data_IF_879180796414
#
_entry.id   IF_879180796414
#
_cell.length_a   1.000
_cell.length_b   1.000
_cell.length_c   1.000
_cell.angle_alpha   90.00
_cell.angle_beta   90.00
_cell.angle_gamma   90.00
#
_symmetry.space_group_name_H-M   'P 1'
#
loop_
_entity.id
_entity.type
_entity.pdbx_description
1 polymer ?
#
# COMPACT_ATOMS: atom_id res chain seq x y z
N UNK A 1 11.11 11.86 -4.99
CA UNK A 1 10.55 12.46 -6.27
C UNK A 1 9.28 13.50 -6.64
N UNK A 2 9.43 14.64 -7.27
CA UNK A 2 8.34 15.70 -7.89
C UNK A 2 8.00 14.99 -9.40
N UNK A 3 7.27 15.36 -9.93
CA UNK A 3 6.89 15.12 -11.34
C UNK A 3 7.34 15.96 -12.04
N UNK A 4 7.41 15.61 -13.15
CA UNK A 4 8.35 16.65 -14.28
C UNK A 4 6.63 17.59 -14.85
N UNK A 5 7.00 18.91 -15.34
CA UNK A 5 5.66 19.26 -16.14
C UNK A 5 4.98 18.64 -17.16
N UNK A 6 5.93 17.90 -18.14
CA UNK A 6 5.22 17.27 -19.24
C UNK A 6 4.95 16.06 -18.51
N UNK A 7 5.53 14.91 -17.40
CA UNK A 7 4.53 14.21 -16.95
C UNK A 7 3.08 14.25 -16.28
N UNK A 8 2.94 15.63 -15.77
CA UNK A 8 1.81 16.62 -15.31
C UNK A 8 0.74 16.65 -16.37
N UNK A 9 1.36 16.95 -17.13
CA UNK A 9 0.41 17.09 -18.12
C UNK A 9 0.38 15.97 -18.98
N UNK A 10 0.83 15.17 -19.03
CA UNK A 10 0.81 13.86 -19.74
C UNK A 10 -0.76 13.13 -18.93
N UNK A 11 -0.59 12.92 -17.50
CA UNK A 11 -1.43 12.75 -17.00
C UNK A 11 -2.56 13.03 -16.89
N UNK A 12 -3.09 14.14 -17.00
CA UNK A 12 -4.20 15.04 -16.88
C UNK A 12 -4.48 15.16 -18.62
N UNK A 13 -3.84 15.20 -19.64
CA UNK A 13 -4.27 14.83 -20.65
C UNK A 13 -4.59 12.95 -20.70
N UNK A 14 -4.31 11.93 -20.34
CA UNK A 14 -4.79 10.81 -19.88
C UNK A 14 -6.38 11.06 -19.31
N UNK A 15 -6.07 11.50 -17.76
CA UNK A 15 -7.10 11.52 -17.65
C UNK A 15 -8.69 12.20 -18.32
N UNK A 16 -8.35 13.31 -18.63
CA UNK A 16 -9.60 13.96 -19.59
C UNK A 16 -9.96 13.00 -20.81
N UNK A 17 -8.93 12.24 -21.34
CA UNK A 17 -9.16 11.39 -22.56
C UNK A 17 -10.09 9.61 -21.91
N UNK A 18 -10.32 9.53 -20.28
CA UNK A 18 -10.77 8.49 -19.89
C UNK A 18 -11.67 8.85 -18.97
N UNK A 19 -12.96 8.55 -18.87
CA UNK A 19 -14.18 8.72 -18.23
C UNK A 19 -13.58 7.85 -16.33
N UNK A 20 -13.35 7.14 -16.54
CA UNK A 20 -12.99 6.22 -15.44
C UNK A 20 -11.63 6.41 -14.59
N UNK A 21 -10.81 7.12 -14.62
CA UNK A 21 -9.55 7.98 -14.24
C UNK A 21 -9.57 9.06 -13.38
N UNK A 22 -9.67 9.11 -12.53
CA UNK A 22 -9.54 10.56 -11.72
C UNK A 22 -7.68 10.51 -11.25
N UNK A 23 -6.90 11.72 -11.84
CA UNK A 23 -6.04 12.05 -10.91
C UNK A 23 -5.89 13.53 -9.77
N UNK A 24 -5.53 13.27 -9.01
CA UNK A 24 -5.47 14.47 -8.23
C UNK A 24 -4.25 14.42 -7.53
N UNK A 25 -3.65 15.61 -8.61
CA UNK A 25 -2.20 15.70 -8.23
C UNK A 25 -1.38 16.69 -7.08
N UNK A 26 -2.40 17.15 -6.25
CA UNK A 26 -2.43 17.86 -4.97
C UNK A 26 -1.58 17.06 -3.79
N UNK A 27 -1.30 17.70 -2.91
CA UNK A 27 -1.37 16.73 -1.80
C UNK A 27 -2.72 16.81 -0.71
N UNK A 28 -2.76 15.35 -0.51
CA UNK A 28 -4.11 15.76 0.07
C UNK A 28 -3.70 15.91 1.67
N UNK A 29 -5.28 16.96 1.73
CA UNK A 29 -5.24 17.74 2.73
C UNK A 29 -4.64 17.41 4.32
N UNK A 30 -5.61 16.45 4.71
CA UNK A 30 -5.13 15.61 6.18
C UNK A 30 -5.47 13.92 6.09
N UNK A 31 -4.98 13.69 7.16
CA UNK A 31 -5.17 12.53 7.59
C UNK A 31 -6.40 11.55 7.04
N UNK A 32 -7.54 12.44 7.29
CA UNK A 32 -8.92 12.12 7.51
C UNK A 32 -9.22 11.79 6.00
N UNK A 33 -8.74 13.13 4.68
CA UNK A 33 -9.23 12.78 3.53
C UNK A 33 -8.48 11.50 2.94
N UNK A 34 -7.05 11.43 3.78
CA UNK A 34 -6.40 9.80 3.42
C UNK A 34 -6.92 8.96 3.39
N UNK A 35 -7.56 8.73 4.92
CA UNK A 35 -8.17 7.57 5.41
C UNK A 35 -9.47 7.34 4.70
N UNK A 36 -10.44 8.25 4.57
CA UNK A 36 -11.73 8.25 3.43
C UNK A 36 -11.25 7.17 2.29
N UNK A 37 -10.35 7.86 1.26
CA UNK A 37 -10.11 7.31 0.15
C UNK A 37 -9.11 5.90 0.11
N UNK A 38 -8.82 5.55 0.82
CA UNK A 38 -8.51 4.20 1.61
C UNK A 38 -9.39 3.79 1.92
N UNK A 39 -10.37 3.84 2.65
CA UNK A 39 -11.71 3.59 3.17
C UNK A 39 -12.69 3.00 1.74
N UNK A 40 -12.92 3.67 0.86
CA UNK A 40 -13.72 3.86 -0.14
C UNK A 40 -13.03 3.05 -1.85
N UNK A 41 -11.80 3.01 -1.78
CA UNK A 41 -10.89 1.97 -2.68
C UNK A 41 -11.09 0.53 -2.53
N UNK A 42 -11.52 -0.15 -3.04
CA UNK A 42 -11.41 -1.92 -3.35
C UNK A 42 -9.83 -1.98 -3.26
N UNK A 43 -8.91 -1.73 -3.49
CA UNK A 43 -7.70 -2.16 -3.61
C UNK A 43 -6.51 -0.51 -3.49
N UNK A 44 -5.38 -1.13 -3.07
CA UNK A 44 -4.06 -0.02 -2.84
C UNK A 44 -3.02 -0.52 -4.05
N UNK A 45 -2.66 0.52 -4.75
CA UNK A 45 -1.61 0.00 -5.33
C UNK A 45 -0.31 1.32 -5.05
N UNK A 46 0.50 0.74 -4.64
CA UNK A 46 1.56 1.35 -4.20
C UNK A 46 3.47 0.64 -4.40
N UNK A 47 3.27 0.01 -5.89
CA UNK A 47 4.48 -0.65 -6.48
C UNK A 47 5.20 0.58 -6.69
N UNK A 48 6.03 1.08 -5.52
CA UNK A 48 6.98 2.07 -5.31
C UNK A 48 8.05 1.55 -5.86
N UNK A 49 9.28 2.34 -7.24
CA UNK A 49 10.54 1.95 -7.43
C UNK A 49 11.29 2.09 -6.52
N UNK A 50 12.62 1.45 -6.27
CA UNK A 50 13.59 1.46 -5.56
C UNK A 50 13.47 1.56 -4.32
N UNK A 51 12.25 1.41 -3.37
CA UNK A 51 11.90 2.19 -2.36
C UNK A 51 11.59 0.86 -0.71
N UNK A 52 13.05 1.20 -0.47
CA UNK A 52 13.38 0.26 0.73
C UNK A 52 13.08 0.45 2.23
N UNK A 53 12.20 1.26 2.22
CA UNK A 53 11.48 2.02 3.17
C UNK A 53 10.03 0.90 3.72
N UNK A 54 9.34 1.25 4.97
CA UNK A 54 8.09 0.81 5.16
C UNK A 54 7.37 2.16 5.28
N UNK A 55 5.92 1.63 4.46
CA UNK A 55 5.41 2.88 4.46
C UNK A 55 3.82 2.79 5.56
N UNK A 56 3.40 3.61 5.88
CA UNK A 56 2.22 3.80 6.54
C UNK A 56 1.53 3.24 5.97
N UNK A 57 1.31 3.25 4.85
CA UNK A 57 0.19 2.84 4.30
C UNK A 57 -0.60 1.52 4.18
N UNK A 58 0.86 0.27 4.77
CA UNK A 58 0.32 -0.53 4.53
C UNK A 58 -0.56 -1.09 6.10
N UNK A 59 -0.08 -0.05 6.98
CA UNK A 59 -0.82 -0.13 8.47
C UNK A 59 -1.87 -0.03 8.18
N UNK A 60 -2.55 1.45 7.38
CA UNK A 60 -3.59 1.80 7.23
C UNK A 60 -4.82 0.83 6.10
N UNK A 61 -3.86 0.03 5.04
CA UNK A 61 -4.63 -0.90 4.35
C UNK A 61 -4.68 -1.34 4.82
N UNK A 62 -4.21 -2.21 6.05
CA UNK A 62 -4.45 -3.57 6.91
C UNK A 62 -5.76 -2.91 7.79
N UNK A 63 -6.07 -1.98 8.57
CA UNK A 63 -6.78 -1.28 9.54
C UNK A 63 -8.32 -1.29 8.01
N UNK A 64 -7.98 -0.91 7.17
CA UNK A 64 -9.50 -1.09 6.88
C UNK A 64 -10.00 -2.55 5.61
N UNK A 65 -8.65 -3.31 6.03
CA UNK A 65 -8.77 -4.38 5.43
C UNK A 65 -8.93 -3.84 3.76
N UNK A 66 -8.55 -3.25 3.27
CA UNK A 66 -8.01 -3.16 1.79
C UNK A 66 -6.61 -4.09 1.24
N UNK A 67 -6.72 -4.48 0.52
CA UNK A 67 -5.83 -5.72 -0.31
C UNK A 67 -4.78 -4.59 -1.15
N UNK A 68 -3.34 -4.75 -1.26
CA UNK A 68 -2.54 -3.59 -1.65
C UNK A 68 -1.50 -4.64 -2.56
N UNK A 69 -1.14 -3.65 -3.37
CA UNK A 69 0.03 -4.10 -4.42
C UNK A 69 1.37 -3.50 -4.34
N UNK A 70 2.14 -4.34 -4.32
CA UNK A 70 3.68 -3.89 -4.21
C UNK A 70 4.77 -3.91 -4.80
N UNK A 71 5.37 -3.38 -5.15
CA UNK A 71 6.77 -3.85 -5.64
C UNK A 71 7.43 -5.10 -4.83
N UNK A 72 8.15 -6.17 -5.60
CA UNK A 72 8.18 -7.53 -4.66
C UNK A 72 10.12 -7.41 -4.42
N UNK A 73 10.24 -7.96 -3.41
CA UNK A 73 11.67 -8.10 -2.91
C UNK A 73 11.80 -7.28 -1.81
N UNK A 74 11.66 -6.00 -1.76
CA UNK A 74 11.79 -5.03 -0.45
C UNK A 74 10.76 -5.24 0.53
N UNK A 75 11.34 -4.32 1.71
CA UNK A 75 10.63 -4.12 2.98
C UNK A 75 8.94 -4.21 2.46
N UNK A 76 8.55 -3.74 1.97
CA UNK A 76 6.97 -3.36 1.52
C UNK A 76 6.49 -5.41 1.25
N UNK A 77 7.20 -5.72 0.13
CA UNK A 77 6.52 -6.67 -0.67
C UNK A 77 6.94 -8.08 0.47
N UNK A 78 7.96 -8.44 1.03
CA UNK A 78 8.13 -9.03 1.89
C UNK A 78 6.92 -9.07 2.87
N UNK A 79 6.65 -7.76 3.58
CA UNK A 79 5.55 -7.68 4.24
C UNK A 79 4.38 -8.72 3.51
N UNK A 80 3.70 -7.76 2.88
CA UNK A 80 2.57 -8.42 1.80
C UNK A 80 3.11 -9.76 2.06
N UNK A 81 3.93 -10.17 1.21
CA UNK A 81 3.90 -11.91 1.21
C UNK A 81 3.83 -12.74 2.21
N UNK A 82 4.52 -12.17 3.44
CA UNK A 82 4.47 -12.55 4.72
C UNK A 82 3.32 -12.45 5.59
N UNK A 83 2.45 -11.91 5.53
CA UNK A 83 0.66 -11.83 5.82
C UNK A 83 -0.18 -12.36 5.06
N UNK A 84 -0.27 -11.70 3.53
CA UNK A 84 -0.83 -12.54 2.54
C UNK A 84 -2.36 -11.17 2.54
N UNK A 85 -1.68 -9.82 2.50
CA UNK A 85 -2.50 -8.87 2.12
C UNK A 85 -2.49 -8.34 0.96
N UNK A 86 -2.03 -8.55 0.22
CA UNK A 86 -2.18 -8.31 -1.04
C UNK A 86 -1.33 -8.92 -2.14
N UNK A 87 -0.79 -8.41 -3.08
CA UNK A 87 -0.10 -8.90 -4.23
C UNK A 87 1.63 -8.60 -4.52
N UNK A 88 2.49 -8.76 -4.60
CA UNK A 88 3.57 -8.34 -5.07
C UNK A 88 3.82 -8.76 -7.02
N UNK A 89 4.26 -7.56 -7.61
CA UNK A 89 4.42 -7.36 -8.67
C UNK A 89 6.06 -6.60 -9.02
N UNK A 90 6.65 -7.44 -10.26
CA UNK A 90 8.05 -6.79 -10.65
C UNK A 90 7.84 -5.32 -11.03
N UNK A 91 8.74 -4.20 -10.32
CA UNK A 91 9.19 -3.42 -11.04
C UNK A 91 8.88 -2.99 -12.57
N UNK A 92 8.33 -2.33 -13.06
CA UNK A 92 8.24 -1.87 -14.43
C UNK A 92 7.74 -2.84 -15.18
N UNK A 93 6.68 -3.46 -14.63
CA UNK A 93 6.47 -4.71 -15.00
C UNK A 93 4.62 -4.25 -15.26
N UNK A 94 3.83 -3.58 -16.38
CA UNK A 94 2.72 -3.14 -16.28
C UNK A 94 1.87 -4.55 -16.44
N UNK A 95 2.43 -5.31 -17.44
CA UNK A 95 1.58 -6.94 -17.13
C UNK A 95 1.38 -7.37 -16.39
N UNK A 96 2.21 -7.91 -15.02
CA UNK A 96 2.17 -8.47 -13.30
C UNK A 96 1.36 -7.82 -12.95
N UNK A 97 1.38 -6.32 -13.09
CA UNK A 97 0.54 -5.43 -12.41
C UNK A 97 -0.60 -5.65 -13.10
N UNK A 98 -1.05 -5.57 -13.84
CA UNK A 98 -2.75 -5.73 -14.51
C UNK A 98 -3.00 -6.76 -13.78
N UNK A 99 -2.18 -8.31 -13.92
CA UNK A 99 -2.80 -9.29 -13.52
C UNK A 99 -3.04 -9.29 -12.27
N UNK A 100 -2.17 -9.22 -11.64
CA UNK A 100 -2.42 -8.61 -9.68
C UNK A 100 -3.28 -7.93 -9.61
N UNK A 101 -4.01 -7.08 -10.41
CA UNK A 101 -5.23 -6.11 -10.38
C UNK A 101 -6.59 -7.10 -10.59
N UNK A 102 -6.59 -7.46 -11.75
CA UNK A 102 -7.60 -8.54 -11.92
C UNK A 102 -8.02 -9.78 -11.08
N UNK A 103 -6.36 -10.44 -10.31
CA UNK A 103 -7.21 -11.38 -9.88
C UNK A 103 -7.27 -11.03 -8.35
N UNK A 104 -6.96 -9.78 -7.64
CA UNK A 104 -7.58 -9.06 -6.60
C UNK A 104 -8.81 -8.77 -6.73
N UNK A 105 -9.15 -8.13 -7.77
CA UNK A 105 -10.84 -7.85 -8.29
C UNK A 105 -11.87 -9.17 -8.25
N UNK A 106 -11.36 -10.43 -8.87
CA UNK A 106 -11.79 -11.14 -8.75
C UNK A 106 -11.80 -12.21 -7.83
N UNK A 107 -11.06 -12.33 -6.78
CA UNK A 107 -11.45 -13.38 -5.83
C UNK A 107 -11.80 -12.51 -4.84
N UNK A 108 -13.37 -13.62 -4.71
CA UNK A 108 -14.27 -13.50 -4.05
C UNK A 108 -14.26 -12.95 -2.17
N UNK A 109 -12.99 -13.69 -1.65
CA UNK A 109 -12.38 -13.44 -0.20
C UNK A 109 -10.86 -13.36 0.22
N UNK A 110 -10.53 -11.99 0.17
CA UNK A 110 -9.38 -12.14 0.48
C UNK A 110 -9.38 -12.39 2.05
N UNK A 111 -8.37 -13.37 3.04
CA UNK A 111 -8.28 -14.14 4.36
C UNK A 111 -8.11 -13.02 5.11
N UNK A 112 -9.82 -12.36 6.07
CA UNK A 112 -9.71 -11.11 6.96
C UNK A 112 -8.43 -11.60 7.97
N UNK A 113 -8.45 -12.33 8.36
CA UNK A 113 -7.34 -12.78 9.78
C UNK A 113 -6.02 -12.30 8.98
N UNK A 114 -5.82 -11.83 7.42
CA UNK A 114 -4.54 -11.92 7.36
C UNK A 114 -4.26 -10.81 8.01
N UNK A 115 -5.37 -9.39 7.48
CA UNK A 115 -5.38 -8.40 7.99
C UNK A 115 -5.29 -8.21 9.75
N UNK A 116 -6.09 -8.91 10.01
CA UNK A 116 -5.64 -8.94 11.97
C UNK A 116 -4.61 -9.32 12.30
N UNK A 117 -3.80 -10.11 11.55
CA UNK A 117 -2.54 -10.60 12.05
C UNK A 117 -1.38 -9.05 11.78
N UNK A 118 -1.39 -8.84 10.97
CA UNK A 118 -0.80 -7.74 10.65
C UNK A 118 -0.80 -6.42 11.22
N UNK A 119 -2.03 -5.98 11.46
CA UNK A 119 -2.46 -4.82 11.94
C UNK A 119 -2.00 -5.22 13.72
N UNK A 120 -2.16 -6.18 14.61
CA UNK A 120 -2.17 -6.97 15.66
C UNK A 120 -0.40 -6.70 15.99
N UNK A 121 0.58 -7.25 14.33
CA UNK A 121 1.67 -7.34 14.50
C UNK A 121 3.05 -5.79 14.87
N UNK A 122 1.51 -4.80 14.34
CA UNK A 122 2.51 -3.68 13.94
C UNK A 122 1.89 -2.69 15.03
N UNK A 123 0.92 -3.38 16.09
CA UNK A 123 0.62 -1.94 17.24
C UNK A 123 1.46 -1.78 17.78
N UNK A 124 1.47 0.10 18.33
CA UNK A 124 2.07 0.60 19.37
C UNK A 124 2.61 -0.15 20.61
N UNK A 125 1.83 -0.95 20.92
CA UNK A 125 2.03 -1.71 22.19
C UNK A 125 3.23 -2.78 22.21
N UNK A 126 3.04 -3.24 21.25
CA UNK A 126 3.83 -3.98 20.59
C UNK A 126 5.40 -3.49 20.55
N UNK A 127 5.45 -2.42 19.88
CA UNK A 127 6.86 -1.71 19.80
C UNK A 127 7.23 -1.17 21.56
N UNK A 128 6.38 -0.86 22.29
CA UNK A 128 7.01 -0.52 23.17
C UNK A 128 7.65 -1.90 24.23
N UNK A 129 6.63 -2.53 24.40
CA UNK A 129 6.81 -3.98 24.83
C UNK A 129 8.39 -4.87 24.45
N UNK A 130 9.08 -4.75 23.09
CA UNK A 130 10.25 -4.85 22.71
C UNK A 130 11.13 -4.14 22.66
N UNK A 131 10.68 -2.21 23.00
CA UNK A 131 11.90 -1.45 23.79
C UNK A 131 12.13 -1.64 25.08
N UNK A 132 10.84 -2.02 25.84
CA UNK A 132 11.28 -2.58 27.31
C UNK A 132 11.94 -3.99 27.55
N UNK A 133 11.54 -4.54 26.93
CA UNK A 133 12.35 -6.03 26.49
C UNK A 133 14.15 -5.66 26.28
N UNK A 134 14.65 -4.81 25.61
CA UNK A 134 15.89 -4.51 24.84
C UNK A 134 16.80 -3.93 26.14
N UNK A 135 15.48 -2.86 26.64
CA UNK A 135 16.15 -1.71 27.53
C UNK A 135 16.60 -3.15 29.34
N UNK A 136 15.87 -3.87 29.62
CA UNK A 136 16.46 -4.55 30.60
C UNK A 136 17.38 -5.28 29.97
N UNK A 137 17.98 -5.77 29.08
CA UNK A 137 19.14 -6.72 28.64
C UNK A 137 20.31 -5.73 28.52
N UNK A 138 20.16 -4.31 28.84
CA UNK A 138 21.30 -3.48 28.31
C UNK A 138 21.74 -3.07 30.08
N UNK A 139 20.85 -3.43 30.80
CA UNK A 139 21.45 -3.17 32.52
C UNK A 139 22.52 -4.19 32.77
#
# INVERSE_FOLDING_TARGET
>A
SSLTAQQENDLRAFGESRNNCLFSLEKIPDESCFNALIAESDLIFAAYKQFTGSSNLLTKAAAFRKPVIVSRGLCMGRRVEQYGTGQTTGEDNAGECSAAIRSLCTETRMDTQAFARYAHEHEVEKLITCFNQISKHIQ
#
